data_IF_646233140459
#
_entry.id   IF_646233140459
#
_cell.length_a   1.000
_cell.length_b   1.000
_cell.length_c   1.000
_cell.angle_alpha   90.00
_cell.angle_beta   90.00
_cell.angle_gamma   90.00
#
_symmetry.space_group_name_H-M   'P 1'
#
loop_
_entity.id
_entity.type
_entity.pdbx_description
1 polymer ?
#
# COMPACT_ATOMS: atom_id res chain seq x y z
N UNK A 1 5.05 23.80 23.10
CA UNK A 1 6.09 23.17 23.44
C UNK A 1 4.96 22.01 23.52
N UNK A 2 4.65 21.65 24.84
CA UNK A 2 3.59 20.34 24.49
C UNK A 2 2.79 19.90 23.39
N UNK A 3 1.77 20.55 22.47
CA UNK A 3 1.21 20.67 21.64
C UNK A 3 1.94 19.91 20.45
N UNK A 4 3.01 20.71 20.17
CA UNK A 4 3.70 20.30 18.68
C UNK A 4 4.48 18.75 18.69
N UNK A 5 4.73 17.93 20.13
CA UNK A 5 5.37 17.12 20.12
C UNK A 5 4.09 16.29 20.13
N UNK A 6 2.74 16.52 20.20
CA UNK A 6 2.25 15.46 20.51
C UNK A 6 1.35 15.13 18.57
N UNK A 7 1.63 16.19 17.60
CA UNK A 7 1.04 16.48 16.53
C UNK A 7 2.19 15.65 15.77
N UNK A 8 3.50 15.78 16.22
CA UNK A 8 4.61 14.89 15.26
C UNK A 8 4.84 13.93 16.12
N UNK A 9 4.34 13.93 17.23
CA UNK A 9 4.28 11.79 17.94
C UNK A 9 2.95 11.51 16.78
N UNK A 10 1.69 11.81 16.31
CA UNK A 10 0.88 11.14 15.58
C UNK A 10 0.94 11.04 14.21
N UNK A 11 1.40 12.06 13.70
CA UNK A 11 2.35 11.70 11.99
C UNK A 11 3.31 10.69 11.97
N UNK A 12 4.13 10.67 12.89
CA UNK A 12 5.67 9.70 12.91
C UNK A 12 5.05 8.54 13.37
N UNK A 13 4.06 8.68 14.52
CA UNK A 13 2.99 7.11 14.88
C UNK A 13 2.30 6.19 13.76
N UNK A 14 1.72 6.58 12.92
CA UNK A 14 1.30 6.10 11.58
C UNK A 14 2.51 5.65 10.73
N UNK A 15 3.56 6.38 10.42
CA UNK A 15 4.50 5.96 9.61
C UNK A 15 5.42 4.99 10.41
N UNK A 16 5.58 4.70 11.66
CA UNK A 16 5.95 3.68 12.87
C UNK A 16 5.20 2.84 12.55
N UNK A 17 4.12 2.58 12.68
CA UNK A 17 3.23 1.45 12.52
C UNK A 17 3.06 0.59 11.67
N UNK A 18 3.28 1.42 10.02
CA UNK A 18 3.43 1.11 8.53
C UNK A 18 4.76 0.01 8.62
N UNK A 19 5.68 0.69 9.25
CA UNK A 19 7.55 -0.02 9.08
C UNK A 19 7.14 -1.00 9.52
N UNK A 20 6.60 -1.16 11.15
CA UNK A 20 6.83 -2.30 11.97
C UNK A 20 6.15 -3.52 11.22
N UNK A 21 4.93 -3.34 10.43
CA UNK A 21 4.39 -4.10 9.78
C UNK A 21 5.11 -5.00 8.77
N UNK A 22 5.53 -4.20 8.04
CA UNK A 22 5.99 -4.42 7.07
C UNK A 22 7.20 -5.35 7.22
N UNK A 23 8.01 -4.59 8.48
CA UNK A 23 8.94 -5.66 9.31
C UNK A 23 8.34 -7.17 9.69
N UNK A 24 7.35 -7.51 10.42
CA UNK A 24 6.73 -8.55 10.34
C UNK A 24 6.23 -9.47 9.43
N UNK A 25 6.18 -8.92 8.22
CA UNK A 25 5.73 -9.06 7.15
C UNK A 25 6.90 -9.84 6.69
N UNK A 26 7.97 -9.20 6.52
CA UNK A 26 9.30 -9.69 5.89
C UNK A 26 9.79 -10.92 6.68
N UNK A 27 9.53 -10.74 7.74
CA UNK A 27 10.03 -11.98 8.98
C UNK A 27 9.42 -13.12 8.52
N UNK A 28 8.05 -13.39 8.63
CA UNK A 28 7.14 -14.51 8.30
C UNK A 28 7.46 -14.90 6.59
N UNK A 29 7.62 -14.15 5.77
CA UNK A 29 8.24 -14.31 4.29
C UNK A 29 9.53 -15.03 4.30
N UNK A 30 10.38 -14.45 5.15
CA UNK A 30 11.62 -15.23 5.00
C UNK A 30 11.91 -16.47 5.67
N UNK A 31 11.18 -17.00 6.69
CA UNK A 31 10.74 -18.14 6.86
C UNK A 31 9.75 -19.10 6.36
N UNK A 32 9.17 -18.56 5.51
CA UNK A 32 8.51 -19.40 3.77
C UNK A 32 9.23 -19.87 3.28
N UNK A 33 8.57 -21.38 2.43
CA UNK A 33 9.35 -21.87 1.55
C UNK A 33 9.52 -21.12 0.25
N UNK A 34 10.52 -21.14 -0.71
CA UNK A 34 10.48 -20.72 -1.98
C UNK A 34 8.97 -21.15 -2.83
N UNK A 35 8.61 -22.75 -2.59
CA UNK A 35 7.60 -22.82 -3.28
C UNK A 35 6.16 -22.10 -2.85
N UNK A 36 5.75 -22.01 -1.55
CA UNK A 36 4.79 -21.26 -1.05
C UNK A 36 4.85 -19.56 -1.32
N UNK A 37 6.17 -19.38 -1.60
CA UNK A 37 6.57 -17.65 -1.80
C UNK A 37 5.69 -17.31 -3.47
N UNK A 38 6.01 -18.47 -3.98
CA UNK A 38 5.59 -18.08 -5.39
C UNK A 38 4.95 -18.65 -5.84
N UNK A 39 3.77 -19.33 -5.38
CA UNK A 39 2.44 -19.51 -5.66
C UNK A 39 1.47 -18.58 -5.28
N UNK A 40 1.90 -17.48 -3.77
CA UNK A 40 1.20 -16.67 -3.34
C UNK A 40 0.94 -15.15 -4.63
N UNK A 41 2.55 -14.76 -4.66
CA UNK A 41 3.06 -14.02 -5.70
C UNK A 41 2.71 -13.65 -6.74
N UNK A 42 2.41 -14.62 -7.48
CA UNK A 42 1.51 -14.42 -8.85
C UNK A 42 -0.65 -14.33 -8.68
N UNK A 43 -1.00 -14.33 -7.35
CA UNK A 43 -2.55 -14.18 -7.54
C UNK A 43 -2.78 -13.03 -7.56
N UNK A 44 -2.20 -12.25 -7.72
CA UNK A 44 -2.58 -10.62 -7.88
C UNK A 44 -2.05 -9.66 -8.57
N UNK A 45 -0.85 -10.75 -9.60
CA UNK A 45 0.09 -9.63 -10.80
C UNK A 45 -0.75 -10.30 -11.91
N UNK A 46 -0.75 -8.34 -12.43
CA UNK A 46 -1.35 -8.40 -14.05
C UNK A 46 -0.26 -8.46 -14.74
N UNK A 47 0.27 -9.48 -15.98
CA UNK A 47 1.33 -9.26 -16.84
C UNK A 47 0.79 -8.29 -18.03
N UNK A 48 1.73 -6.95 -18.51
CA UNK A 48 1.31 -6.44 -19.72
C UNK A 48 2.68 -6.45 -20.15
N UNK A 49 2.82 -7.08 -21.18
CA UNK A 49 4.06 -7.16 -22.48
C UNK A 49 5.07 -7.53 -21.76
N UNK A 50 4.74 -8.67 -20.48
CA UNK A 50 5.83 -8.90 -20.05
C UNK A 50 6.69 -8.58 -18.56
N UNK A 51 5.72 -7.23 -18.16
CA UNK A 51 6.21 -6.73 -16.62
C UNK A 51 5.00 -7.20 -15.88
N UNK A 52 4.96 -7.05 -14.82
CA UNK A 52 4.10 -7.10 -13.64
C UNK A 52 3.71 -6.09 -13.03
N UNK A 53 2.55 -6.13 -12.96
CA UNK A 53 1.91 -4.73 -12.22
C UNK A 53 1.21 -5.73 -11.09
N UNK A 54 0.76 -4.56 -9.99
CA UNK A 54 0.03 -4.83 -9.13
C UNK A 54 -1.25 -3.80 -9.35
N UNK A 55 -2.62 -4.33 -9.34
CA UNK A 55 -3.47 -3.84 -9.89
C UNK A 55 -4.30 -3.16 -8.87
N UNK A 56 -4.24 -2.01 -8.33
CA UNK A 56 -4.87 -1.44 -7.14
C UNK A 56 -6.32 -0.44 -7.73
N UNK A 57 -7.11 -0.38 -6.68
CA UNK A 57 -8.23 -0.07 -6.44
C UNK A 57 -8.14 1.49 -5.88
N UNK A 58 -8.42 2.61 -6.28
CA UNK A 58 -8.20 3.47 -5.52
C UNK A 58 -9.02 4.60 -5.82
N UNK A 59 -10.31 4.91 -4.75
CA UNK A 59 -11.58 5.63 -4.66
C UNK A 59 -10.73 7.34 -4.56
N UNK A 60 -10.76 8.23 -5.45
CA UNK A 60 -10.72 9.50 -5.25
C UNK A 60 -11.90 10.34 -5.31
N UNK A 61 -12.50 10.72 -4.27
CA UNK A 61 -13.52 11.75 -4.72
C UNK A 61 -13.65 13.01 -5.24
N UNK A 62 -12.73 13.34 -5.71
CA UNK A 62 -12.21 14.82 -6.34
C UNK A 62 -12.00 14.57 -7.65
N UNK A 63 -12.05 13.36 -8.08
CA UNK A 63 -12.06 12.79 -9.11
C UNK A 63 -13.44 12.98 -10.05
N UNK A 64 -14.01 12.42 -9.00
CA UNK A 64 -15.21 12.77 -10.16
C UNK A 64 -16.24 13.61 -9.98
N UNK A 65 -15.70 15.06 -9.25
CA UNK A 65 -16.13 16.25 -9.77
C UNK A 65 -16.23 16.71 -11.06
N UNK A 66 -14.43 16.44 -11.45
CA UNK A 66 -14.14 17.13 -12.68
C UNK A 66 -14.61 16.30 -13.84
N UNK A 67 -15.32 14.97 -14.15
CA UNK A 67 -16.14 14.59 -14.94
C UNK A 67 -17.44 15.14 -14.87
N UNK A 68 -18.29 15.62 -13.85
CA UNK A 68 -19.85 16.10 -14.06
C UNK A 68 -19.70 17.49 -14.09
N UNK A 69 -18.24 18.43 -14.53
CA UNK A 69 -18.33 19.33 -14.58
C UNK A 69 -17.68 19.68 -16.19
N UNK A 70 -17.27 18.70 -16.66
CA UNK A 70 -17.09 18.16 -18.00
C UNK A 70 -18.15 18.17 -19.41
N UNK A 71 -18.97 17.70 -18.50
CA UNK A 71 -20.34 17.37 -19.20
C UNK A 71 -21.89 18.47 -19.08
N UNK A 72 -21.14 19.68 -18.74
CA UNK A 72 -22.08 20.58 -18.92
C UNK A 72 -21.50 21.67 -19.74
#
# INVERSE_FOLDING_TARGET
MMGDTYRDVKRSARQLWHLERTRIVLDIESGTSVSKRQSSINKYWVDIQGECYLQVEQMDNDVFHFIENKNT
#
